data_IF_613947690955
#
_entry.id   IF_613947690955
#
_cell.length_a   1.000
_cell.length_b   1.000
_cell.length_c   1.000
_cell.angle_alpha   90.00
_cell.angle_beta   90.00
_cell.angle_gamma   90.00
#
_symmetry.space_group_name_H-M   'P 1'
#
loop_
_entity.id
_entity.type
_entity.pdbx_description
1 polymer ?
#
# COMPACT_ATOMS: atom_id res chain seq x y z
N UNK A 1 -5.94 9.02 -75.89
CA UNK A 1 -5.60 8.04 -74.68
C UNK A 1 -4.29 7.94 -73.98
N UNK A 2 -4.42 8.72 -73.13
CA UNK A 2 -3.13 8.56 -72.04
C UNK A 2 -3.64 8.77 -70.80
N UNK A 3 -3.21 7.40 -70.12
CA UNK A 3 -3.49 6.60 -68.76
C UNK A 3 -2.23 7.36 -68.02
N UNK A 4 -2.06 8.34 -67.34
CA UNK A 4 -1.26 8.41 -66.13
C UNK A 4 -1.02 7.88 -64.81
N UNK A 5 -0.46 6.52 -64.85
CA UNK A 5 0.05 6.10 -63.51
C UNK A 5 0.34 6.93 -62.72
N UNK A 6 -0.41 7.30 -61.15
CA UNK A 6 0.10 7.98 -59.77
C UNK A 6 0.82 6.67 -59.51
N UNK A 7 2.16 6.89 -58.82
CA UNK A 7 2.74 5.98 -58.21
C UNK A 7 2.59 6.73 -56.84
N UNK A 8 2.18 6.43 -55.48
CA UNK A 8 1.69 6.79 -53.92
C UNK A 8 2.92 5.58 -53.38
N UNK A 9 4.29 6.08 -53.10
CA UNK A 9 4.85 5.87 -52.25
C UNK A 9 4.78 5.81 -50.60
N UNK A 10 3.99 4.95 -50.09
CA UNK A 10 3.85 4.86 -48.37
C UNK A 10 5.25 4.68 -47.98
N UNK A 11 5.86 5.94 -47.22
CA UNK A 11 6.43 5.73 -46.14
C UNK A 11 6.18 5.03 -45.27
N UNK A 12 6.46 3.87 -44.91
CA UNK A 12 6.38 3.16 -43.60
C UNK A 12 6.96 4.03 -42.30
N UNK A 13 6.83 4.78 -41.87
CA UNK A 13 7.40 5.80 -40.44
C UNK A 13 7.29 4.32 -39.38
N UNK A 14 8.34 3.80 -38.86
CA UNK A 14 8.05 3.15 -37.53
C UNK A 14 7.91 4.06 -36.46
N UNK A 15 6.28 4.00 -35.88
CA UNK A 15 5.96 4.57 -35.36
C UNK A 15 6.73 3.91 -34.03
N UNK A 16 8.02 4.25 -33.16
CA UNK A 16 8.55 4.24 -31.88
C UNK A 16 7.30 4.47 -30.77
N UNK A 17 6.44 3.68 -30.25
CA UNK A 17 5.41 4.08 -29.54
C UNK A 17 6.83 3.61 -28.36
N UNK A 18 6.62 5.05 -27.38
CA UNK A 18 7.62 5.22 -26.23
C UNK A 18 6.32 5.00 -25.27
N UNK A 19 6.55 4.12 -25.36
CA UNK A 19 5.43 3.40 -24.10
C UNK A 19 7.05 4.30 -23.07
N UNK A 20 6.15 5.23 -22.19
CA UNK A 20 5.83 6.32 -21.43
C UNK A 20 5.12 5.21 -20.27
N UNK A 21 5.90 4.80 -19.24
CA UNK A 21 4.76 4.00 -18.26
C UNK A 21 4.50 4.89 -17.88
N UNK A 22 2.89 5.34 -17.93
CA UNK A 22 1.64 6.12 -17.09
C UNK A 22 2.02 5.79 -15.49
N UNK A 23 2.76 7.20 -14.77
CA UNK A 23 3.37 7.16 -13.81
C UNK A 23 1.96 6.96 -12.77
N UNK A 24 1.49 5.85 -12.04
CA UNK A 24 0.26 5.43 -11.75
C UNK A 24 0.40 6.86 -10.47
N UNK A 25 -1.09 7.00 -10.34
CA UNK A 25 -0.92 8.96 -9.50
C UNK A 25 -1.29 8.17 -8.00
N UNK A 26 -0.34 8.58 -7.21
CA UNK A 26 0.25 8.51 -5.66
C UNK A 26 -1.04 7.78 -5.35
N UNK A 27 -2.10 8.64 -4.60
CA UNK A 27 -3.05 7.46 -3.60
C UNK A 27 -3.27 6.59 -4.48
N UNK A 28 -4.07 6.33 -5.34
CA UNK A 28 -4.04 4.30 -6.55
C UNK A 28 -2.94 3.96 -5.71
N UNK A 29 -1.54 4.33 -5.53
CA UNK A 29 0.06 3.34 -5.12
C UNK A 29 -0.44 3.02 -3.74
N UNK A 30 -0.93 3.84 -2.89
CA UNK A 30 -0.92 3.87 -1.56
C UNK A 30 -2.12 3.25 -0.92
N UNK A 31 -2.95 3.12 -1.84
CA UNK A 31 -4.58 2.03 -1.80
C UNK A 31 -3.99 1.03 -2.00
N UNK A 32 -3.54 0.55 -3.05
CA UNK A 32 -2.44 -1.23 -3.34
C UNK A 32 -1.92 -1.33 -2.20
N UNK A 33 -0.75 -0.11 -1.41
CA UNK A 33 -0.21 -0.72 -0.47
C UNK A 33 -1.25 -1.20 0.66
N UNK A 34 -2.18 -0.29 1.14
CA UNK A 34 -2.88 -0.48 2.05
C UNK A 34 -3.98 -1.53 1.97
N UNK A 35 -4.59 -1.93 0.69
CA UNK A 35 -4.85 -2.95 0.51
C UNK A 35 -4.57 -4.77 0.42
N UNK A 36 -3.15 -4.46 0.28
CA UNK A 36 -2.15 -6.25 0.51
C UNK A 36 -1.91 -5.89 1.96
N UNK A 37 -1.89 -5.02 2.76
CA UNK A 37 -2.10 -4.85 4.14
C UNK A 37 -2.67 -5.73 4.70
N UNK A 38 -4.18 -5.17 4.20
CA UNK A 38 -5.36 -5.46 5.15
C UNK A 38 -5.56 -7.11 4.21
N UNK A 39 -5.69 -6.88 3.13
CA UNK A 39 -5.50 -8.97 3.09
C UNK A 39 -5.22 -9.63 3.65
N UNK A 40 -3.22 -9.31 3.82
CA UNK A 40 -2.75 -9.97 4.83
C UNK A 40 -3.45 -10.05 6.41
N UNK A 41 -3.81 -9.34 6.45
CA UNK A 41 -4.39 -9.63 7.89
C UNK A 41 -5.58 -10.08 8.07
N UNK A 42 -6.30 -10.30 6.89
CA UNK A 42 -7.97 -11.51 7.36
C UNK A 42 -7.12 -12.81 7.02
N UNK A 43 -5.94 -12.89 6.68
CA UNK A 43 -5.65 -14.40 6.28
C UNK A 43 -5.28 -15.01 7.96
N UNK A 44 -5.33 -16.86 7.71
CA UNK A 44 -5.05 -17.71 9.00
C UNK A 44 -3.91 -17.00 9.42
N UNK A 45 -2.92 -17.15 8.61
CA UNK A 45 -1.61 -16.76 9.39
C UNK A 45 -0.89 -15.87 8.73
N UNK A 46 -0.42 -14.63 8.82
CA UNK A 46 0.02 -13.17 9.43
C UNK A 46 1.84 -13.52 8.53
N UNK A 47 1.92 -13.27 7.83
CA UNK A 47 3.41 -13.48 7.35
C UNK A 47 4.23 -11.71 7.38
N UNK A 48 5.15 -11.84 8.32
CA UNK A 48 5.97 -10.56 8.64
C UNK A 48 6.59 -10.24 7.00
N UNK A 49 6.51 -11.39 6.58
CA UNK A 49 7.83 -10.82 5.27
C UNK A 49 6.77 -10.18 4.61
N UNK A 50 5.27 -10.35 4.33
CA UNK A 50 4.47 -10.37 3.26
C UNK A 50 4.06 -8.66 3.35
N UNK A 51 3.79 -8.02 5.13
CA UNK A 51 3.71 -6.55 5.53
C UNK A 51 5.42 -5.79 5.36
N UNK A 52 5.92 -6.81 5.87
CA UNK A 52 7.00 -5.73 6.37
C UNK A 52 7.73 -5.13 5.05
N UNK A 53 7.69 -6.02 3.74
CA UNK A 53 7.94 -5.20 2.67
C UNK A 53 7.73 -3.94 2.24
N UNK A 54 6.64 -3.89 2.99
CA UNK A 54 5.70 -1.75 2.59
C UNK A 54 6.14 -0.91 3.78
N UNK A 55 6.91 -1.38 4.87
CA UNK A 55 7.20 -0.70 5.90
C UNK A 55 8.32 -0.08 5.43
N UNK A 56 8.71 1.06 5.92
CA UNK A 56 9.50 2.17 5.27
C UNK A 56 10.93 1.57 5.48
N UNK A 57 12.34 1.62 4.97
CA UNK A 57 13.50 0.81 5.22
C UNK A 57 14.23 1.97 6.02
N UNK A 58 13.92 3.62 5.87
CA UNK A 58 14.66 4.78 6.44
C UNK A 58 14.00 5.01 7.97
N UNK A 59 12.86 4.22 8.03
CA UNK A 59 12.21 4.21 9.56
C UNK A 59 12.83 2.52 10.51
N UNK A 60 12.83 1.75 9.70
CA UNK A 60 13.43 0.69 10.49
C UNK A 60 15.10 1.08 10.66
N UNK A 61 15.60 1.66 9.77
CA UNK A 61 17.51 2.01 10.38
C UNK A 61 17.67 2.91 11.51
N UNK A 62 16.58 3.91 11.34
CA UNK A 62 16.74 5.27 12.33
C UNK A 62 15.99 4.84 13.87
N UNK A 63 15.35 3.77 13.63
CA UNK A 63 15.03 2.80 14.87
C UNK A 63 15.64 1.63 15.70
N UNK A 64 16.63 0.87 14.68
CA UNK A 64 17.68 0.06 14.79
C UNK A 64 17.11 -0.77 15.29
N UNK A 65 16.03 -1.98 13.79
CA UNK A 65 14.82 -2.45 14.11
C UNK A 65 14.96 -3.48 13.03
N UNK A 66 15.30 -4.72 13.20
CA UNK A 66 15.31 -6.30 12.42
C UNK A 66 14.27 -6.51 12.88
N UNK A 67 13.31 -6.53 11.17
CA UNK A 67 12.12 -6.81 11.19
C UNK A 67 11.92 -8.48 11.69
N UNK A 68 13.11 -9.28 10.85
CA UNK A 68 13.28 -10.72 11.73
C UNK A 68 12.43 -11.04 13.03
N UNK A 69 13.05 -9.92 13.95
CA UNK A 69 12.76 -10.25 15.55
C UNK A 69 11.82 -10.01 15.52
N UNK A 70 10.32 -9.14 15.03
CA UNK A 70 9.02 -8.78 15.41
C UNK A 70 8.23 -9.46 14.52
N UNK A 71 6.86 -9.94 15.28
CA UNK A 71 5.91 -10.26 14.61
C UNK A 71 5.07 -8.88 14.39
N UNK A 72 4.11 -8.76 13.34
CA UNK A 72 3.52 -7.63 12.63
C UNK A 72 1.80 -7.82 13.22
N UNK A 73 1.66 -6.79 14.06
CA UNK A 73 0.22 -7.21 14.65
C UNK A 73 -0.95 -6.52 13.52
N UNK A 74 -1.78 -7.35 13.22
CA UNK A 74 -2.68 -7.31 12.26
C UNK A 74 -4.13 -7.20 12.44
N UNK A 75 -4.28 -7.19 14.12
CA UNK A 75 -5.69 -7.17 14.47
C UNK A 75 -6.71 -8.46 14.28
N UNK A 76 -6.62 -9.21 12.81
CA UNK A 76 -6.85 -10.07 12.09
C UNK A 76 -8.93 -10.22 12.07
N UNK A 77 -9.16 -8.84 11.49
CA UNK A 77 -10.29 -8.34 11.14
C UNK A 77 -10.93 -9.21 9.96
N UNK A 78 -12.65 -9.39 10.79
CA UNK A 78 -13.17 -9.99 8.99
C UNK A 78 -13.60 -9.24 8.06
N UNK A 79 -13.50 -7.70 8.02
CA UNK A 79 -13.29 -7.62 6.97
C UNK A 79 -13.04 -5.62 7.20
N UNK A 80 -12.72 -5.09 5.74
CA UNK A 80 -12.28 -3.81 5.91
C UNK A 80 -12.71 -2.85 4.65
N UNK A 81 -12.64 -1.45 4.86
CA UNK A 81 -12.93 -0.36 4.44
C UNK A 81 -11.44 0.68 4.09
N UNK A 82 -11.61 1.15 2.79
CA UNK A 82 -10.39 2.62 2.53
C UNK A 82 -11.87 3.53 3.13
N UNK A 83 -11.66 4.20 3.61
CA UNK A 83 -12.69 5.64 3.57
C UNK A 83 -11.80 7.18 3.34
N UNK A 84 -10.29 6.98 2.89
CA UNK A 84 -10.04 8.10 3.14
C UNK A 84 -8.74 8.35 2.09
N UNK A 85 -8.16 9.08 0.77
CA UNK A 85 -6.83 8.84 0.55
C UNK A 85 -6.76 10.17 0.45
N UNK A 86 -5.47 10.71 1.72
CA UNK A 86 -5.32 12.35 2.00
C UNK A 86 -4.28 12.83 2.26
N UNK A 87 -3.02 13.65 0.88
CA UNK A 87 -2.04 13.42 0.81
C UNK A 87 -1.08 12.47 1.22
N UNK A 88 -0.31 12.28 2.10
CA UNK A 88 0.49 10.96 2.57
C UNK A 88 -0.25 9.88 3.66
N UNK A 89 -1.75 10.42 3.81
CA UNK A 89 -1.88 8.92 4.39
C UNK A 89 -3.46 8.36 3.78
N UNK A 90 -3.92 7.31 4.40
CA UNK A 90 -4.99 6.43 3.99
C UNK A 90 -5.45 6.45 5.17
N UNK A 91 -6.91 6.39 5.45
CA UNK A 91 -7.66 5.57 6.05
C UNK A 91 -8.56 4.72 6.29
N UNK A 92 -8.45 3.79 6.80
CA UNK A 92 -9.42 2.74 6.85
C UNK A 92 -9.68 2.34 7.77
N UNK A 93 -11.23 1.78 7.60
CA UNK A 93 -11.93 0.79 8.88
C UNK A 93 -11.77 -0.76 9.28
N UNK A 94 -11.32 -1.36 9.91
CA UNK A 94 -11.39 -2.60 10.43
C UNK A 94 -12.13 -3.05 11.11
N UNK A 95 -13.07 -4.43 10.98
CA UNK A 95 -13.86 -4.92 12.28
C UNK A 95 -13.62 -6.15 12.25
N UNK A 96 -14.20 -6.47 13.32
CA UNK A 96 -14.21 -7.95 13.70
C UNK A 96 -15.85 -7.92 13.89
N UNK A 97 -15.55 -9.26 15.12
CA UNK A 97 -17.24 -9.52 15.62
C UNK A 97 -17.54 -8.47 16.60
N UNK A 98 -17.11 -8.34 17.12
CA UNK A 98 -17.58 -7.11 17.85
C UNK A 98 -16.93 -6.07 18.48
N UNK A 99 -16.00 -5.78 17.81
CA UNK A 99 -15.02 -4.54 17.85
C UNK A 99 -14.55 -3.88 16.61
N UNK A 100 -14.29 -2.77 16.08
CA UNK A 100 -13.78 -1.83 15.01
C UNK A 100 -12.95 -0.70 15.39
N UNK A 101 -11.81 -0.82 14.58
CA UNK A 101 -10.87 -0.10 14.44
C UNK A 101 -10.80 0.98 13.23
N UNK A 102 -10.59 2.19 13.62
CA UNK A 102 -10.41 3.13 12.32
C UNK A 102 -8.26 3.37 12.45
N UNK A 103 -7.59 2.73 11.37
CA UNK A 103 -6.57 2.38 11.05
C UNK A 103 -5.99 4.12 10.13
N UNK A 104 -4.71 4.94 10.73
CA UNK A 104 -4.68 6.06 10.13
C UNK A 104 -2.84 4.94 9.27
N UNK A 105 -2.54 4.99 8.06
CA UNK A 105 -1.40 4.99 7.67
C UNK A 105 -1.07 5.85 7.16
N UNK A 106 0.16 6.47 7.35
CA UNK A 106 1.26 7.48 7.12
C UNK A 106 1.82 6.80 5.55
N UNK A 107 2.36 7.39 4.55
CA UNK A 107 3.20 7.28 3.86
C UNK A 107 4.51 7.82 3.84
N UNK A 108 5.85 7.48 3.20
CA UNK A 108 6.72 8.17 2.66
C UNK A 108 6.96 7.36 1.65
N UNK A 109 7.70 8.59 0.18
CA UNK A 109 8.06 7.79 -0.65
C UNK A 109 9.81 7.44 -0.59
N UNK A 110 9.86 6.42 -0.97
CA UNK A 110 11.40 5.66 -0.91
C UNK A 110 11.53 6.17 -2.42
N UNK A 111 12.32 6.55 -2.92
CA UNK A 111 12.68 6.48 -4.58
C UNK A 111 11.65 5.81 -5.36
N UNK A 112 10.56 6.65 -5.15
CA UNK A 112 9.54 6.03 -6.20
C UNK A 112 7.96 4.95 -5.50
N UNK A 113 8.83 4.39 -4.57
CA UNK A 113 7.92 3.67 -3.85
C UNK A 113 7.44 4.00 -2.41
N UNK A 114 6.06 3.54 -2.58
CA UNK A 114 5.54 3.85 -1.40
C UNK A 114 5.61 2.99 -0.15
N UNK A 115 5.99 3.63 0.70
CA UNK A 115 5.81 2.91 2.45
C UNK A 115 5.19 3.32 3.81
N UNK A 116 4.99 2.35 3.80
CA UNK A 116 4.35 2.77 5.44
C UNK A 116 5.12 2.79 6.62
N UNK A 117 5.10 4.23 7.40
CA UNK A 117 5.62 4.77 8.43
C UNK A 117 5.08 4.38 9.45
N UNK A 118 5.38 2.96 10.62
CA UNK A 118 4.45 2.27 11.76
C UNK A 118 4.59 3.32 12.85
N UNK A 119 3.71 3.44 13.63
CA UNK A 119 3.49 3.49 15.09
C UNK A 119 4.45 3.27 16.19
N UNK A 120 4.72 2.53 15.72
CA UNK A 120 6.28 1.89 16.75
C UNK A 120 6.20 0.22 16.58
N UNK A 121 6.99 -0.41 17.85
CA UNK A 121 6.68 -1.05 18.77
C UNK A 121 5.37 -1.05 19.49
N UNK A 122 4.67 -2.46 19.56
CA UNK A 122 3.40 -2.44 20.19
C UNK A 122 3.38 -2.19 21.33
N UNK A 123 2.79 -1.62 22.31
CA UNK A 123 2.61 -1.04 23.46
C UNK A 123 1.99 -2.22 24.54
N UNK A 124 1.06 -3.14 23.26
CA UNK A 124 0.57 -4.12 24.20
C UNK A 124 1.61 -5.72 24.32
N UNK A 125 2.79 -5.40 23.14
CA UNK A 125 3.66 -6.15 23.09
C UNK A 125 5.06 -6.17 22.52
N UNK A 126 5.38 -6.42 23.37
CA UNK A 126 7.39 -5.69 22.98
C UNK A 126 7.63 -6.56 21.59
N UNK A 127 6.66 -7.68 20.80
CA UNK A 127 7.17 -8.64 20.16
C UNK A 127 6.52 -8.15 19.20
N UNK A 128 5.88 -7.01 18.88
CA UNK A 128 4.91 -6.98 17.45
C UNK A 128 5.39 -5.11 16.99
N UNK A 129 5.51 -5.21 16.32
CA UNK A 129 5.13 -3.81 15.52
C UNK A 129 3.98 -3.68 15.24
N UNK A 130 3.46 -2.53 15.46
CA UNK A 130 1.91 -1.96 14.68
C UNK A 130 2.26 -1.08 13.62
N UNK A 131 2.01 -1.25 12.45
CA UNK A 131 2.21 -1.11 11.14
C UNK A 131 1.32 0.03 10.62
N UNK A 132 -0.17 0.69 11.27
CA UNK A 132 -0.60 1.58 11.21
C UNK A 132 0.40 2.89 11.75
N UNK A 133 0.42 3.84 11.50
CA UNK A 133 0.47 5.30 12.46
C UNK A 133 -0.12 5.59 13.80
N UNK A 134 -1.66 5.71 13.73
CA UNK A 134 -2.59 5.53 14.30
C UNK A 134 -3.65 4.38 14.31
N UNK A 135 -4.66 4.38 15.96
CA UNK A 135 -5.73 3.58 15.86
C UNK A 135 -6.80 4.49 16.63
N UNK A 136 -7.76 4.09 16.35
CA UNK A 136 -8.98 4.53 17.16
C UNK A 136 -9.73 3.38 17.45
N UNK A 137 -9.98 3.36 18.42
CA UNK A 137 -11.11 2.28 19.06
C UNK A 137 -12.31 2.75 18.41
N UNK A 138 -13.28 1.96 17.86
CA UNK A 138 -14.85 2.14 18.06
C UNK A 138 -15.61 1.69 18.43
N UNK A 139 -16.89 1.23 19.04
CA UNK A 139 -18.14 0.24 19.27
C UNK A 139 -18.87 -0.04 17.96
N UNK A 140 -18.85 -1.10 17.43
CA UNK A 140 -19.72 -1.64 16.73
C UNK A 140 -21.00 -1.48 17.17
N UNK A 141 -21.99 -1.46 16.87
CA UNK A 141 -23.41 -1.25 17.03
C UNK A 141 -24.16 -2.56 16.17
N UNK A 142 -24.89 -3.31 16.54
CA UNK A 142 -25.21 -4.47 16.41
C UNK A 142 -26.95 -4.06 15.98
#
# INVERSE_FOLDING_TARGET
>A
MKKTFFLILFFAIPVFANAQSEEVYPPLKMKIVVQEILNSFQMSSVSTSSIGKHISQEWLEENNINLKNYNINSYAPTSYEIELIFDRYVVAQIRGESWGHLLVFKFIDEDGVYRIIPKGISNASNDYIDPWYDVQQYNVEN
#
